data_IF_597348748567
#
_entry.id   IF_597348748567
#
_cell.length_a   1.000
_cell.length_b   1.000
_cell.length_c   1.000
_cell.angle_alpha   90.00
_cell.angle_beta   90.00
_cell.angle_gamma   90.00
#
_symmetry.space_group_name_H-M   'P 1'
#
loop_
_entity.id
_entity.type
_entity.pdbx_description
1 polymer ?
#
# COMPACT_ATOMS: atom_id res chain seq x y z
N UNK A 1 -10.24 5.01 -23.74
CA UNK A 1 -8.83 5.53 -22.76
C UNK A 1 -8.70 6.57 -24.10
N UNK A 2 -8.54 7.91 -24.10
CA UNK A 2 -7.75 8.78 -25.08
C UNK A 2 -6.67 8.14 -25.51
N UNK A 3 -5.63 8.90 -26.79
CA UNK A 3 -3.98 8.30 -26.86
C UNK A 3 -3.32 9.41 -26.14
N UNK A 4 -3.89 10.08 -25.83
CA UNK A 4 -3.32 11.07 -24.76
C UNK A 4 -3.12 10.31 -23.43
N UNK A 5 -3.70 9.64 -22.88
CA UNK A 5 -4.08 9.28 -21.51
C UNK A 5 -3.08 7.94 -21.36
N UNK A 6 -3.28 6.90 -22.60
CA UNK A 6 -2.53 5.81 -23.05
C UNK A 6 -0.88 6.35 -23.25
N UNK A 7 -0.44 7.72 -23.76
CA UNK A 7 1.23 7.93 -23.95
C UNK A 7 1.08 8.56 -22.11
N UNK A 8 0.55 9.02 -21.41
CA UNK A 8 1.09 9.06 -19.96
C UNK A 8 1.06 8.15 -19.09
N UNK A 9 -0.01 6.96 -19.63
CA UNK A 9 0.19 5.46 -18.66
C UNK A 9 1.76 5.05 -19.00
N UNK A 10 2.26 4.87 -20.14
CA UNK A 10 3.18 4.23 -20.61
C UNK A 10 4.64 4.88 -20.40
N UNK A 11 4.39 6.43 -19.35
CA UNK A 11 5.77 7.35 -18.97
C UNK A 11 5.44 7.04 -17.62
N UNK A 12 4.60 6.77 -16.83
CA UNK A 12 4.02 6.55 -15.78
C UNK A 12 4.97 5.27 -15.05
N UNK A 13 4.10 4.35 -15.98
CA UNK A 13 5.03 2.80 -15.93
C UNK A 13 5.92 2.92 -15.79
N UNK A 14 7.05 3.32 -17.13
CA UNK A 14 8.15 3.17 -17.41
C UNK A 14 9.22 4.02 -15.88
N UNK A 15 8.82 4.78 -15.47
CA UNK A 15 9.31 5.82 -14.38
C UNK A 15 9.04 4.80 -12.80
N UNK A 16 7.78 4.32 -13.11
CA UNK A 16 7.41 3.29 -11.67
C UNK A 16 8.28 2.27 -11.24
N UNK A 17 8.97 1.43 -12.68
CA UNK A 17 9.12 0.61 -13.09
C UNK A 17 10.94 0.97 -12.43
N UNK A 18 11.60 1.77 -12.96
CA UNK A 18 12.91 2.53 -12.90
C UNK A 18 13.08 2.75 -11.09
N UNK A 19 12.07 3.85 -10.70
CA UNK A 19 11.96 3.71 -9.02
C UNK A 19 11.92 2.31 -8.33
N UNK A 20 11.12 1.48 -8.43
CA UNK A 20 11.29 0.63 -7.76
C UNK A 20 12.42 -0.29 -7.85
N UNK A 21 13.23 -0.32 -9.20
CA UNK A 21 14.44 -0.87 -8.87
C UNK A 21 15.62 -0.42 -8.32
N UNK A 22 15.69 0.95 -8.67
CA UNK A 22 16.91 1.93 -8.67
C UNK A 22 16.73 3.14 -7.49
N UNK A 23 15.55 3.15 -6.86
CA UNK A 23 15.05 4.10 -6.15
C UNK A 23 14.39 5.74 -6.43
N UNK A 24 13.98 6.24 -6.20
CA UNK A 24 13.99 8.15 -6.42
C UNK A 24 15.03 8.91 -7.16
N UNK A 25 15.89 8.48 -5.88
CA UNK A 25 16.93 9.64 -6.04
C UNK A 25 18.13 9.14 -7.24
N UNK A 26 17.96 7.82 -7.71
CA UNK A 26 19.10 7.67 -8.98
C UNK A 26 18.77 7.95 -10.11
N UNK A 27 17.31 7.67 -9.90
CA UNK A 27 16.58 7.82 -11.20
C UNK A 27 16.16 9.54 -11.89
N UNK A 28 16.77 9.56 -13.16
CA UNK A 28 16.77 11.16 -13.68
C UNK A 28 15.37 10.84 -14.85
N UNK A 29 15.03 12.04 -15.33
CA UNK A 29 14.57 12.53 -16.49
C UNK A 29 14.63 11.86 -18.09
N UNK A 30 16.54 12.20 -17.71
CA UNK A 30 16.87 11.17 -19.16
C UNK A 30 17.00 9.91 -18.92
N UNK A 31 17.05 9.36 -17.78
CA UNK A 31 17.08 8.04 -17.77
C UNK A 31 16.01 7.07 -17.89
N UNK A 32 14.88 8.02 -17.87
CA UNK A 32 13.30 7.52 -18.55
C UNK A 32 13.15 7.80 -19.82
N UNK A 33 13.51 9.18 -19.68
CA UNK A 33 13.55 9.31 -21.48
C UNK A 33 13.86 8.12 -22.24
N UNK A 34 15.55 7.55 -22.01
CA UNK A 34 16.18 6.35 -22.79
C UNK A 34 15.31 5.23 -22.80
N UNK A 35 15.03 5.03 -21.30
CA UNK A 35 14.20 3.73 -20.86
C UNK A 35 13.11 3.48 -21.79
N UNK A 36 12.67 4.61 -22.06
CA UNK A 36 11.29 4.21 -23.02
C UNK A 36 11.73 4.69 -24.72
N UNK A 37 12.84 4.77 -24.90
CA UNK A 37 12.82 5.14 -26.30
C UNK A 37 11.99 6.22 -26.49
N UNK A 38 11.76 7.27 -25.84
CA UNK A 38 11.30 9.10 -26.23
C UNK A 38 12.23 10.05 -25.83
N UNK A 39 12.31 11.55 -26.41
CA UNK A 39 12.65 12.37 -25.76
C UNK A 39 12.65 12.74 -24.81
N UNK A 40 13.73 13.60 -24.07
CA UNK A 40 13.38 14.08 -22.53
C UNK A 40 12.44 15.13 -22.92
N UNK A 41 12.43 16.27 -24.18
CA UNK A 41 11.07 17.11 -24.48
C UNK A 41 9.77 16.88 -24.63
N UNK A 42 9.33 15.16 -24.78
CA UNK A 42 8.45 14.30 -25.03
C UNK A 42 8.07 14.36 -23.02
N UNK A 43 8.68 14.50 -22.41
CA UNK A 43 8.27 14.07 -20.82
C UNK A 43 8.22 14.96 -20.47
N UNK A 44 8.81 16.36 -20.75
CA UNK A 44 8.41 17.67 -19.99
C UNK A 44 7.30 18.57 -20.65
N UNK A 45 7.09 17.60 -21.58
CA UNK A 45 5.47 18.17 -22.31
C UNK A 45 4.48 17.84 -21.75
N UNK A 46 4.36 16.60 -20.92
CA UNK A 46 3.62 16.20 -19.90
C UNK A 46 4.15 16.36 -18.64
N UNK A 47 4.90 16.54 -18.25
CA UNK A 47 5.36 16.48 -16.38
C UNK A 47 6.40 17.18 -16.60
N UNK A 48 6.19 18.54 -15.85
CA UNK A 48 6.96 19.72 -15.97
C UNK A 48 8.38 19.60 -15.09
N UNK A 49 8.48 18.55 -14.24
CA UNK A 49 9.48 17.96 -13.62
C UNK A 49 9.40 16.40 -12.84
N UNK A 50 10.03 16.47 -12.32
CA UNK A 50 10.68 15.04 -11.39
C UNK A 50 9.01 14.70 -10.44
N UNK A 51 9.20 15.96 -9.88
CA UNK A 51 7.96 15.73 -8.27
C UNK A 51 6.79 15.64 -9.12
N UNK A 52 6.30 15.69 -9.98
CA UNK A 52 4.90 15.83 -10.98
C UNK A 52 5.06 14.62 -11.54
N UNK A 53 5.95 14.09 -12.01
CA UNK A 53 5.82 12.61 -12.63
C UNK A 53 5.98 11.68 -11.27
N UNK A 54 6.55 11.71 -10.26
CA UNK A 54 6.65 11.18 -9.20
C UNK A 54 5.12 10.81 -8.37
N UNK A 55 4.67 12.05 -8.34
CA UNK A 55 3.05 12.16 -7.77
C UNK A 55 2.54 11.44 -8.68
N UNK A 56 2.26 11.87 -9.64
CA UNK A 56 1.82 10.60 -10.95
C UNK A 56 1.60 9.23 -10.41
N UNK A 57 3.06 8.81 -10.56
CA UNK A 57 3.34 7.44 -10.33
C UNK A 57 2.82 6.71 -9.06
N UNK A 58 3.42 7.70 -7.76
CA UNK A 58 2.80 7.01 -6.71
C UNK A 58 0.79 7.31 -6.66
N UNK A 59 0.34 8.23 -7.06
CA UNK A 59 -1.06 8.17 -7.30
C UNK A 59 -1.76 7.17 -8.27
N UNK A 60 -0.90 6.46 -9.26
CA UNK A 60 -1.04 5.31 -10.05
C UNK A 60 -1.22 4.08 -8.84
N UNK A 61 0.07 3.95 -8.08
CA UNK A 61 0.39 3.02 -7.63
C UNK A 61 -0.98 2.67 -6.34
N UNK A 62 -0.99 3.85 -5.63
CA UNK A 62 -2.38 4.08 -4.78
C UNK A 62 -3.62 3.48 -5.24
N UNK A 63 -4.16 3.71 -6.25
CA UNK A 63 -5.09 3.48 -7.40
C UNK A 63 -5.17 1.92 -7.33
N UNK A 64 -3.87 1.14 -8.07
CA UNK A 64 -3.55 -0.18 -8.36
C UNK A 64 -3.87 -1.03 -6.89
N UNK A 65 -3.24 -0.67 -5.85
CA UNK A 65 -3.38 -1.10 -4.69
C UNK A 65 -4.83 -1.31 -4.18
N UNK A 66 -5.70 -0.01 -4.37
CA UNK A 66 -6.99 -0.35 -3.96
C UNK A 66 -7.85 -1.06 -5.07
N UNK A 67 -7.67 -1.16 -6.09
CA UNK A 67 -8.55 -1.85 -7.20
C UNK A 67 -8.05 -3.48 -6.85
N UNK A 68 -6.70 -3.58 -5.92
CA UNK A 68 -6.12 -5.26 -5.42
C UNK A 68 -7.04 -5.33 -4.41
N UNK A 69 -6.88 -4.51 -3.61
CA UNK A 69 -7.91 -5.21 -2.27
C UNK A 69 -9.21 -4.86 -2.59
N UNK A 70 -9.71 -4.26 -3.23
CA UNK A 70 -11.35 -4.82 -3.86
C UNK A 70 -11.50 -5.69 -4.20
N UNK A 71 -10.82 -6.28 -5.40
CA UNK A 71 -10.74 -7.72 -6.12
C UNK A 71 -10.57 -8.56 -4.49
N UNK A 72 -9.37 -8.44 -4.21
CA UNK A 72 -9.50 -9.58 -3.11
C UNK A 72 -10.58 -9.59 -1.67
N UNK A 73 -10.73 -8.51 -1.49
CA UNK A 73 -12.40 -8.70 -0.91
C UNK A 73 -13.70 -9.11 -1.58
N UNK A 74 -13.81 -9.10 -2.25
CA UNK A 74 -15.25 -9.59 -3.26
C UNK A 74 -14.70 -11.36 -3.39
N UNK A 75 -13.33 -11.03 -4.05
CA UNK A 75 -13.35 -13.22 -4.51
C UNK A 75 -12.87 -13.97 -3.25
N UNK A 76 -12.85 -12.77 -2.15
CA UNK A 76 -12.74 -13.99 -0.84
C UNK A 76 -13.66 -14.41 0.04
N UNK A 77 -13.69 -16.14 0.45
CA UNK A 77 -15.15 -16.35 1.30
C UNK A 77 -15.40 -15.73 2.15
N UNK A 78 -14.54 -15.21 3.30
CA UNK A 78 -14.45 -14.23 3.82
C UNK A 78 -13.37 -13.21 4.66
N UNK A 79 -14.04 -12.21 5.61
CA UNK A 79 -12.82 -11.20 5.47
C UNK A 79 -11.78 -11.37 6.38
N UNK A 80 -11.38 -12.47 6.98
CA UNK A 80 -10.45 -13.14 7.24
C UNK A 80 -9.21 -13.73 6.49
N UNK A 81 -9.90 -14.11 5.20
CA UNK A 81 -9.16 -14.97 4.12
C UNK A 81 -8.89 -13.70 3.60
N UNK A 82 -9.39 -13.05 3.35
CA UNK A 82 -9.31 -11.45 2.57
C UNK A 82 -7.86 -11.17 3.33
N UNK A 83 -8.24 -10.35 4.47
CA UNK A 83 -7.10 -9.66 5.14
C UNK A 83 -5.64 -10.21 4.95
N UNK A 84 -5.82 -11.50 5.27
CA UNK A 84 -4.31 -12.54 5.18
C UNK A 84 -4.01 -12.36 3.66
N UNK A 85 -4.57 -12.64 3.10
CA UNK A 85 -4.34 -12.61 1.30
C UNK A 85 -3.74 -10.93 0.93
N UNK A 86 -4.57 -9.95 1.44
CA UNK A 86 -3.59 -8.54 1.72
C UNK A 86 -2.73 -8.36 1.87
N UNK A 87 -1.94 -9.09 3.24
CA UNK A 87 -0.94 -8.89 4.00
C UNK A 87 0.15 -9.76 3.20
N UNK A 88 -0.42 -10.97 2.39
CA UNK A 88 0.54 -11.97 2.10
C UNK A 88 0.88 -10.63 0.39
N UNK A 89 0.23 -10.39 -0.21
CA UNK A 89 0.42 -9.61 -1.29
C UNK A 89 1.11 -8.39 -1.27
N UNK A 90 0.92 -7.98 -0.14
CA UNK A 90 1.95 -6.82 0.14
C UNK A 90 2.97 -6.73 0.79
N UNK A 91 3.28 -8.03 1.38
CA UNK A 91 4.53 -8.42 1.46
C UNK A 91 5.51 -8.93 0.15
N UNK A 92 5.06 -9.61 -0.68
CA UNK A 92 5.54 -9.90 -1.87
C UNK A 92 5.88 -8.89 -2.74
N UNK A 93 4.77 -7.75 -2.53
CA UNK A 93 5.40 -6.27 -3.54
C UNK A 93 6.22 -5.91 -2.65
N UNK A 94 6.11 -5.60 -1.34
CA UNK A 94 7.35 -5.09 -0.75
C UNK A 94 8.80 -5.70 -0.90
N UNK A 95 8.91 -7.37 -0.88
CA UNK A 95 10.29 -7.52 -1.01
C UNK A 95 10.78 -7.41 -2.49
N UNK A 96 9.93 -6.67 -3.39
CA UNK A 96 10.39 -6.25 -4.97
C UNK A 96 10.87 -4.72 -4.81
N UNK A 97 10.66 -4.23 -4.36
CA UNK A 97 10.55 -2.33 -4.14
C UNK A 97 11.88 -1.85 -3.65
N UNK A 98 12.56 -1.12 -3.74
CA UNK A 98 13.82 -0.75 -3.73
C UNK A 98 13.70 0.07 -2.17
N UNK A 99 14.42 -0.40 -0.94
CA UNK A 99 14.15 -0.41 0.35
C UNK A 99 14.32 1.63 0.39
N UNK A 100 14.92 2.22 -0.68
CA UNK A 100 14.91 3.60 -0.33
C UNK A 100 14.03 4.32 -0.94
N UNK A 101 12.70 3.81 -1.50
CA UNK A 101 12.18 4.86 -1.63
C UNK A 101 11.48 5.42 -0.27
N UNK A 102 10.80 4.90 0.44
CA UNK A 102 10.32 5.49 1.32
C UNK A 102 10.78 6.57 2.00
N UNK A 103 12.59 6.25 2.00
CA UNK A 103 13.02 7.32 3.04
C UNK A 103 13.62 8.64 2.00
N UNK A 104 13.68 8.24 0.87
CA UNK A 104 13.61 9.32 -0.37
C UNK A 104 12.83 9.99 -0.82
N UNK A 105 11.14 9.35 -0.56
CA UNK A 105 9.94 10.26 -0.34
C UNK A 105 10.09 11.83 0.63
N UNK A 106 10.74 10.98 1.77
CA UNK A 106 10.14 11.85 3.09
C UNK A 106 11.39 12.63 3.15
N UNK A 107 12.88 12.33 3.04
CA UNK A 107 13.54 13.49 3.12
C UNK A 107 13.71 14.20 1.50
N UNK A 108 13.46 14.11 0.25
CA UNK A 108 13.40 14.96 -0.61
C UNK A 108 12.52 15.04 -1.50
N UNK A 109 11.46 14.39 -1.16
CA UNK A 109 9.89 14.85 -1.84
C UNK A 109 8.85 15.14 -1.09
N UNK A 110 9.06 15.61 0.11
CA UNK A 110 8.02 15.83 1.04
C UNK A 110 6.63 16.59 0.02
N UNK A 111 6.85 17.49 -0.62
CA UNK A 111 5.62 17.97 -1.42
C UNK A 111 4.85 16.78 -1.90
N UNK A 112 5.73 15.99 -2.84
CA UNK A 112 4.69 14.80 -2.89
C UNK A 112 3.82 14.23 -1.69
N UNK A 113 4.66 14.02 -1.14
CA UNK A 113 3.96 13.27 0.10
C UNK A 113 3.00 13.94 1.08
N UNK A 114 2.76 15.30 0.53
CA UNK A 114 2.12 16.46 0.92
C UNK A 114 0.17 16.16 0.31
N UNK A 115 1.25 16.56 -1.00
CA UNK A 115 0.11 16.32 -2.57
C UNK A 115 -0.95 15.05 -2.24
N UNK A 116 -0.24 13.97 -1.89
CA UNK A 116 -0.70 12.81 -1.74
C UNK A 116 -1.94 12.99 -0.40
N UNK A 117 -1.43 13.03 0.07
CA UNK A 117 -2.37 13.31 1.88
C UNK A 117 -3.62 14.34 1.36
N UNK A 118 -3.25 15.04 0.78
CA UNK A 118 -4.21 16.27 0.12
C UNK A 118 -5.41 15.68 -0.62
N UNK A 119 -4.58 14.77 -1.50
CA UNK A 119 -6.11 13.99 -2.69
C UNK A 119 -6.18 12.95 -2.33
N UNK A 120 -5.99 12.26 -1.33
CA UNK A 120 -6.46 11.08 -0.59
C UNK A 120 -6.96 11.40 0.85
N UNK A 121 -7.59 11.58 1.47
CA UNK A 121 -8.57 11.46 2.99
C UNK A 121 -8.44 10.36 3.29
N UNK A 122 -6.94 9.95 3.16
CA UNK A 122 -6.41 8.38 4.13
C UNK A 122 -7.01 7.42 3.43
N UNK A 123 -6.16 6.82 2.02
CA UNK A 123 -6.42 5.40 1.63
C UNK A 123 -6.19 4.69 2.25
N UNK A 124 -5.59 4.19 3.71
CA UNK A 124 -5.65 3.04 4.16
C UNK A 124 -6.75 3.27 5.34
N UNK A 125 -7.19 4.12 5.41
CA UNK A 125 -8.21 4.16 6.31
C UNK A 125 -9.31 3.84 5.52
N UNK A 126 -9.85 4.45 4.33
CA UNK A 126 -10.89 3.67 3.25
C UNK A 126 -10.72 2.04 3.41
N UNK A 127 -9.49 1.50 2.90
CA UNK A 127 -9.40 0.09 2.81
C UNK A 127 -9.59 -0.84 3.93
N UNK A 128 -9.35 0.14 5.17
CA UNK A 128 -9.84 -0.72 6.55
C UNK A 128 -10.93 -0.44 6.70
N UNK A 129 -12.11 0.51 6.97
CA UNK A 129 -13.52 0.83 7.35
C UNK A 129 -13.91 -0.30 5.87
N UNK A 130 -13.66 -0.27 4.65
CA UNK A 130 -14.18 -1.88 3.55
C UNK A 130 -14.38 -3.25 4.38
N UNK A 131 -13.01 -3.33 5.19
CA UNK A 131 -12.30 -4.11 5.37
C UNK A 131 -13.12 -4.81 7.05
N UNK A 132 -13.30 -3.67 7.74
CA UNK A 132 -14.13 -3.72 8.98
C UNK A 132 -15.62 -4.16 8.77
N UNK A 133 -16.11 -3.07 7.92
CA UNK A 133 -17.62 -3.06 7.75
C UNK A 133 -17.90 -5.01 7.21
N UNK A 134 -17.43 -5.28 6.16
CA UNK A 134 -17.84 -6.53 5.60
C UNK A 134 -17.35 -7.83 6.81
N UNK A 135 -16.36 -7.42 7.58
CA UNK A 135 -16.59 -8.39 8.73
C UNK A 135 -17.38 -8.12 9.73
N UNK A 136 -18.27 -7.05 10.21
CA UNK A 136 -19.37 -7.25 10.88
C UNK A 136 -20.42 -7.24 10.15
N UNK A 137 -20.15 -7.16 8.87
CA UNK A 137 -21.99 -7.76 7.85
C UNK A 137 -21.71 -9.22 7.56
N UNK A 138 -20.41 -9.86 7.97
CA UNK A 138 -20.38 -11.35 8.10
C UNK A 138 -20.17 -11.85 9.47
N UNK A 139 -20.72 -10.95 10.01
CA UNK A 139 -20.90 -11.45 11.82
C UNK A 139 -19.50 -11.99 12.37
N UNK A 140 -18.30 -12.08 11.57
CA UNK A 140 -16.76 -12.37 11.74
C UNK A 140 -16.09 -11.23 12.81
N UNK A 141 -16.09 -9.88 12.52
CA UNK A 141 -15.93 -8.95 13.71
C UNK A 141 -17.05 -8.49 14.73
N UNK A 142 -17.38 -8.00 15.78
CA UNK A 142 -18.07 -7.77 16.64
C UNK A 142 -18.92 -6.71 16.11
N UNK A 143 -20.34 -6.82 16.30
CA UNK A 143 -20.93 -5.84 16.24
C UNK A 143 -21.38 -4.51 16.72
N UNK A 144 -20.48 -4.95 18.10
CA UNK A 144 -19.94 -3.54 19.48
C UNK A 144 -18.69 -2.57 18.91
N UNK A 145 -18.31 -2.78 17.97
CA UNK A 145 -16.95 -2.07 17.37
C UNK A 145 -17.55 -0.78 17.24
N UNK A 146 -16.80 0.55 17.12
CA UNK A 146 -16.96 1.73 16.54
C UNK A 146 -15.92 1.15 15.03
N UNK A 147 -16.66 1.39 14.09
CA UNK A 147 -15.15 0.57 12.83
C UNK A 147 -14.82 2.07 12.82
N UNK A 148 -14.95 3.52 12.44
CA UNK A 148 -14.43 4.43 12.34
C UNK A 148 -13.21 5.02 13.74
N UNK A 149 -12.77 4.31 14.54
CA UNK A 149 -12.29 4.31 15.87
C UNK A 149 -11.38 3.08 15.26
N UNK A 150 -12.03 1.97 15.12
CA UNK A 150 -11.22 0.76 15.15
C UNK A 150 -10.20 0.96 13.94
N UNK A 151 -11.00 1.75 12.65
CA UNK A 151 -10.56 2.09 10.84
C UNK A 151 -8.59 2.60 11.48
N UNK A 152 -9.21 3.80 12.16
CA UNK A 152 -7.85 4.53 12.41
C UNK A 152 -7.16 4.12 13.22
N UNK A 153 -7.08 3.11 14.20
CA UNK A 153 -6.23 2.35 15.04
C UNK A 153 -5.74 1.50 14.72
N UNK A 154 -6.40 0.39 13.13
CA UNK A 154 -5.68 -0.65 12.76
C UNK A 154 -4.79 0.29 11.46
N UNK A 155 -5.02 1.26 11.18
CA UNK A 155 -3.51 1.85 10.23
C UNK A 155 -2.57 2.39 10.97
N UNK A 156 -3.29 2.71 12.60
CA UNK A 156 -1.56 3.26 13.20
C UNK A 156 -1.33 2.28 13.43
N UNK A 157 -1.39 1.05 13.69
CA UNK A 157 -1.21 -0.29 13.99
C UNK A 157 -0.02 -0.97 12.82
N UNK A 158 -0.92 -0.48 11.76
CA UNK A 158 0.13 -0.80 9.71
C UNK A 158 1.31 -0.31 10.29
N UNK A 159 1.21 1.49 10.48
CA UNK A 159 2.15 2.48 10.41
C UNK A 159 3.34 1.98 11.30
N UNK A 160 3.26 1.43 12.46
CA UNK A 160 3.69 1.10 13.57
C UNK A 160 4.61 0.00 13.09
N UNK A 161 3.92 -1.14 12.89
CA UNK A 161 4.28 -2.60 12.44
C UNK A 161 5.50 -2.30 11.77
N UNK A 162 5.14 -1.31 10.65
CA UNK A 162 6.65 -1.18 9.19
C UNK A 162 7.36 0.37 9.90
N UNK A 163 7.50 0.69 11.19
CA UNK A 163 8.59 1.68 11.70
C UNK A 163 9.96 0.89 12.16
N UNK A 164 11.05 1.45 11.45
CA UNK A 164 12.25 0.03 11.83
C UNK A 164 12.90 1.38 12.66
N UNK A 165 12.77 1.79 13.44
CA UNK A 165 13.11 2.47 14.64
C UNK A 165 12.60 2.11 15.68
N UNK A 166 11.20 1.63 15.77
CA UNK A 166 10.96 0.36 16.59
C UNK A 166 10.77 -0.85 16.98
N UNK A 167 11.13 -1.09 15.12
CA UNK A 167 11.44 -2.92 14.99
C UNK A 167 12.52 -3.07 13.70
N UNK A 168 13.64 -2.35 14.26
CA UNK A 168 14.93 -3.04 13.53
C UNK A 168 15.32 -4.58 12.73
N UNK A 169 15.02 -4.41 12.03
CA UNK A 169 15.25 -5.52 10.98
C UNK A 169 16.41 -6.35 11.44
N UNK A 170 17.29 -5.56 12.15
CA UNK A 170 18.32 -6.81 12.60
C UNK A 170 18.03 -7.54 14.30
N UNK A 171 16.63 -6.84 14.77
CA UNK A 171 16.21 -7.97 16.07
C UNK A 171 15.16 -8.81 15.53
N UNK A 172 14.22 -7.72 14.63
CA UNK A 172 12.96 -8.49 14.23
C UNK A 172 12.40 -8.62 13.13
N UNK A 173 11.95 -10.12 12.87
CA UNK A 173 11.56 -10.28 11.80
C UNK A 173 9.97 -10.00 11.63
N UNK A 174 9.83 -9.05 10.28
CA UNK A 174 8.28 -8.74 9.82
C UNK A 174 7.29 -9.94 10.03
N UNK A 175 7.66 -10.64 10.10
CA UNK A 175 6.82 -11.35 9.98
C UNK A 175 6.14 -12.19 11.82
N UNK A 176 7.17 -11.98 12.35
CA UNK A 176 6.87 -11.98 14.05
C UNK A 176 6.22 -10.55 14.54
N UNK A 177 6.52 -9.38 14.10
CA UNK A 177 5.89 -8.35 14.02
C UNK A 177 3.94 -8.28 13.81
N UNK A 178 4.16 -8.77 12.60
CA UNK A 178 2.70 -9.17 12.17
C UNK A 178 2.17 -9.87 12.49
N UNK A 179 2.56 -11.24 13.38
CA UNK A 179 2.09 -11.68 13.62
C UNK A 179 1.33 -11.43 15.25
N UNK A 180 2.28 -10.93 15.88
CA UNK A 180 2.19 -10.88 17.69
C UNK A 180 1.18 -9.29 17.47
N UNK A 181 1.04 -8.26 16.83
CA UNK A 181 0.36 -6.98 16.82
C UNK A 181 -0.61 -7.48 15.47
N UNK A 182 -0.73 -7.73 14.62
CA UNK A 182 -2.10 -7.53 13.92
C UNK A 182 -3.03 -8.55 14.18
N UNK A 183 -2.57 -9.63 14.50
CA UNK A 183 -3.38 -10.97 15.03
C UNK A 183 -3.95 -10.48 16.44
N UNK A 184 -3.16 -10.32 16.59
CA UNK A 184 -3.68 -9.84 18.41
C UNK A 184 -4.73 -8.95 18.30
N UNK A 185 -4.59 -8.32 17.31
CA UNK A 185 -5.68 -6.64 17.13
C UNK A 185 -6.86 -7.27 16.20
N UNK A 186 -7.05 -8.35 15.72
CA UNK A 186 -7.82 -9.18 14.79
C UNK A 186 -8.34 -9.94 15.75
N UNK A 187 -8.26 -10.20 16.85
CA UNK A 187 -8.41 -11.69 17.83
C UNK A 187 -9.25 -10.59 18.74
N UNK A 188 -8.45 -9.56 18.90
CA UNK A 188 -9.72 -8.49 20.05
C UNK A 188 -11.04 -8.07 19.34
N UNK A 189 -11.23 -7.91 18.57
CA UNK A 189 -12.34 -7.40 17.69
C UNK A 189 -12.93 -8.23 17.21
N UNK A 190 -12.52 -9.57 16.73
CA UNK A 190 -13.46 -10.78 16.25
C UNK A 190 -14.65 -11.77 17.23
N UNK A 191 -15.46 -11.75 16.56
CA UNK A 191 -16.33 -12.85 17.80
C UNK A 191 -15.55 -14.49 17.83
N UNK A 192 -16.50 -14.81 18.39
CA UNK A 192 -15.85 -16.50 18.48
C UNK A 192 -15.44 -17.00 16.94
N UNK A 193 -16.64 -17.11 16.46
CA UNK A 193 -16.21 -17.51 14.91
C UNK A 193 -15.16 -16.66 14.00
N UNK A 194 -15.14 -15.98 14.22
CA UNK A 194 -13.88 -14.68 13.83
C UNK A 194 -12.40 -15.78 14.51
N UNK A 195 -12.58 -15.70 15.72
CA UNK A 195 -11.16 -16.26 16.34
C UNK A 195 -11.10 -17.59 15.69
N UNK A 196 -12.00 -18.62 15.33
CA UNK A 196 -11.90 -20.01 14.64
C UNK A 196 -11.12 -19.44 13.47
N UNK A 197 -11.57 -18.75 12.69
CA UNK A 197 -10.90 -18.64 11.17
C UNK A 197 -9.41 -18.23 10.73
N UNK A 198 -9.58 -16.90 12.36
CA UNK A 198 -7.75 -16.87 12.29
C UNK A 198 -6.83 -18.34 12.60
N UNK A 199 -7.63 -18.23 13.52
CA UNK A 199 -6.60 -19.73 13.93
C UNK A 199 -6.68 -21.15 13.26
N UNK A 200 -7.40 -20.74 11.84
CA UNK A 200 -7.25 -21.98 10.93
C UNK A 200 -5.87 -21.26 10.02
N UNK A 201 -6.27 -20.36 9.63
CA UNK A 201 -4.96 -19.89 8.71
C UNK A 201 -4.01 -19.30 9.03
N UNK A 202 -3.61 -18.63 10.73
CA UNK A 202 -2.47 -18.41 11.59
C UNK A 202 -1.53 -19.64 11.39
N UNK A 203 -1.56 -20.61 11.13
CA UNK A 203 -0.96 -21.57 10.86
C UNK A 203 -0.16 -21.59 9.57
N UNK A 204 -0.44 -21.42 8.81
CA UNK A 204 -0.32 -20.92 6.88
C UNK A 204 0.80 -20.11 6.65
N UNK A 205 1.08 -19.02 7.97
CA UNK A 205 1.98 -17.70 7.52
C UNK A 205 3.05 -18.10 8.09
#
# INVERSE_FOLDING_TARGET
MNQMQEYDARIISGAADLFRIHGIRAVTMDAIASHLGISKRSIYERFIDKDTLLFAVMDSIIIKQREMIDRILDSSPDVISAVFCIIRTGRDHAATMNPLIGSDLKKYHSNVLKRLKEKCENPDYEAARKILEKGVSQKIFRQDINVEIVGRAFKGILTMAGDEELFPREIFMQRDIMRNVMISFMRGISTAKGVQLIDSIENEI
#
